data_IF_999592358382
#
_entry.id   IF_999592358382
#
_cell.length_a   1.000
_cell.length_b   1.000
_cell.length_c   1.000
_cell.angle_alpha   90.00
_cell.angle_beta   90.00
_cell.angle_gamma   90.00
#
_symmetry.space_group_name_H-M   'P 1'
#
loop_
_entity.id
_entity.type
_entity.pdbx_description
1 polymer ?
#
# COMPACT_ATOMS: atom_id res chain seq x y z
N UNK A 1 -0.30 14.72 5.16
CA UNK A 1 0.13 13.48 5.35
C UNK A 1 -0.84 12.66 4.64
N UNK A 2 -0.54 12.23 3.52
CA UNK A 2 -1.22 11.01 2.73
C UNK A 2 -1.23 9.52 3.19
N UNK A 3 -0.01 9.55 4.18
CA UNK A 3 0.48 8.02 4.25
C UNK A 3 -0.42 7.93 5.39
N UNK A 4 0.02 8.37 6.58
CA UNK A 4 -1.19 7.78 7.80
C UNK A 4 -2.79 7.67 7.53
N UNK A 5 -3.50 8.21 6.30
CA UNK A 5 -4.74 7.85 5.67
C UNK A 5 -5.04 6.41 4.71
N UNK A 6 -3.75 6.02 4.73
CA UNK A 6 -3.27 4.45 3.43
C UNK A 6 -4.02 3.69 4.52
N UNK A 7 -4.89 2.47 3.45
CA UNK A 7 -5.49 1.53 4.22
C UNK A 7 -4.15 0.21 4.61
N UNK A 8 -3.00 0.52 4.28
CA UNK A 8 -2.04 -0.55 4.85
C UNK A 8 -2.08 -1.69 3.83
N UNK A 9 -2.92 -2.54 3.43
CA UNK A 9 -2.69 -3.66 2.58
C UNK A 9 -1.38 -3.62 1.46
N UNK A 10 -0.49 -4.67 1.50
CA UNK A 10 0.15 -4.91 0.49
C UNK A 10 -0.46 -5.52 -0.82
N UNK A 11 -0.94 -4.33 -1.72
CA UNK A 11 -1.39 -5.11 -3.25
C UNK A 11 -0.65 -4.46 -4.11
N UNK A 12 0.04 -4.58 -5.04
CA UNK A 12 0.67 -3.65 -6.11
C UNK A 12 -0.70 -3.39 -7.03
N UNK A 13 -0.72 -2.20 -6.82
CA UNK A 13 -1.77 -1.94 -8.33
C UNK A 13 -1.08 -1.39 -9.16
N UNK A 14 -1.40 -1.53 -10.64
CA UNK A 14 -1.04 -1.86 -12.11
C UNK A 14 -1.18 -0.44 -12.52
N UNK A 15 0.10 0.36 -12.43
CA UNK A 15 0.20 1.63 -12.80
C UNK A 15 1.12 0.88 -14.16
N UNK A 16 0.44 1.68 -15.17
CA UNK A 16 0.36 0.69 -16.69
C UNK A 16 1.72 0.81 -17.39
N UNK A 17 2.82 1.01 -16.68
CA UNK A 17 4.08 1.10 -17.72
C UNK A 17 5.16 0.39 -17.51
N UNK A 18 5.26 -0.80 -16.24
CA UNK A 18 6.78 -2.05 -15.96
C UNK A 18 5.69 -2.67 -15.36
N UNK A 19 4.87 -3.54 -15.27
CA UNK A 19 4.96 -4.71 -14.23
C UNK A 19 6.10 -5.40 -13.48
N UNK A 20 7.12 -5.98 -14.65
CA UNK A 20 8.21 -5.94 -13.62
C UNK A 20 9.00 -5.52 -12.47
N UNK A 21 9.20 -4.32 -12.44
CA UNK A 21 9.50 -2.79 -11.95
C UNK A 21 8.58 -3.35 -10.76
N UNK A 22 7.46 -3.37 -11.01
CA UNK A 22 6.67 -3.15 -9.29
C UNK A 22 6.42 -4.20 -9.07
N UNK A 23 6.57 -5.49 -9.62
CA UNK A 23 6.82 -7.04 -9.07
C UNK A 23 8.34 -6.93 -7.84
N UNK A 24 9.17 -6.02 -8.84
CA UNK A 24 10.96 -6.66 -8.39
C UNK A 24 10.43 -5.23 -6.96
N UNK A 25 9.89 -3.62 -7.04
CA UNK A 25 9.98 -3.53 -5.46
C UNK A 25 8.51 -3.83 -4.76
N UNK A 26 7.56 -4.57 -5.19
CA UNK A 26 6.99 -4.80 -3.80
C UNK A 26 7.69 -6.15 -3.22
N UNK A 27 8.27 -6.99 -3.83
CA UNK A 27 9.07 -8.34 -3.14
C UNK A 27 10.41 -7.51 -2.59
N UNK A 28 10.93 -6.44 -2.57
CA UNK A 28 11.66 -5.67 -2.22
C UNK A 28 10.92 -4.87 -0.48
N UNK A 29 9.42 -4.62 -0.75
CA UNK A 29 9.11 -4.20 0.60
C UNK A 29 8.33 -5.04 0.96
N UNK A 30 8.10 -7.04 0.50
CA UNK A 30 7.95 -7.87 1.64
C UNK A 30 8.97 -8.28 2.69
N UNK A 31 10.38 -8.27 1.71
CA UNK A 31 11.19 -8.52 2.12
C UNK A 31 11.21 -7.44 3.52
N UNK A 32 11.33 -5.83 3.08
CA UNK A 32 10.96 -4.56 4.37
C UNK A 32 10.71 -5.56 5.44
N UNK A 33 9.56 -5.32 5.31
CA UNK A 33 8.23 -5.42 6.47
C UNK A 33 8.31 -6.93 7.02
N UNK A 34 8.72 -7.80 6.22
CA UNK A 34 9.19 -9.10 7.15
C UNK A 34 10.30 -9.19 8.23
N UNK A 35 11.32 -8.49 7.95
CA UNK A 35 12.42 -7.97 8.85
C UNK A 35 12.11 -6.82 10.34
N UNK A 36 11.09 -5.83 9.76
CA UNK A 36 10.34 -5.20 10.27
C UNK A 36 9.49 -6.33 11.62
N UNK A 37 8.80 -7.06 11.50
CA UNK A 37 8.23 -8.22 12.26
C UNK A 37 8.81 -9.15 12.52
N UNK A 38 9.99 -9.55 12.21
CA UNK A 38 10.90 -10.70 12.79
C UNK A 38 11.75 -9.36 14.26
N UNK A 39 11.81 -8.32 13.75
CA UNK A 39 12.37 -7.32 14.91
C UNK A 39 11.14 -7.29 16.43
N UNK A 40 10.20 -7.90 15.99
CA UNK A 40 8.69 -7.79 16.81
C UNK A 40 7.72 -6.35 16.68
N UNK A 41 8.10 -5.68 15.81
CA UNK A 41 7.71 -4.71 15.65
C UNK A 41 5.80 -4.55 15.59
N UNK A 42 5.25 -4.32 16.18
CA UNK A 42 3.49 -4.12 15.86
C UNK A 42 3.44 -3.45 14.74
N UNK A 43 1.54 -3.86 14.46
CA UNK A 43 1.14 -3.14 13.39
C UNK A 43 1.36 -3.45 11.89
N UNK A 44 2.41 -5.22 11.87
CA UNK A 44 2.52 -5.28 10.79
C UNK A 44 2.07 -6.89 10.92
N UNK A 45 1.34 -7.82 10.01
CA UNK A 45 0.88 -8.84 9.90
C UNK A 45 0.58 -9.52 8.63
N UNK A 46 0.70 -11.17 8.49
CA UNK A 46 -0.35 -11.42 6.99
C UNK A 46 -1.87 -11.49 7.67
N UNK A 47 -2.01 -10.74 6.34
CA UNK A 47 -4.00 -10.55 5.90
C UNK A 47 -3.94 -11.81 4.68
N UNK A 48 -5.22 -12.45 4.73
CA UNK A 48 -5.84 -13.28 3.74
C UNK A 48 -7.13 -12.96 3.58
N UNK A 49 -7.49 -13.30 2.14
CA UNK A 49 -8.92 -12.18 1.91
C UNK A 49 -9.05 -12.64 0.22
N UNK A 50 -10.60 -12.22 0.03
CA UNK A 50 -11.13 -12.94 -1.31
C UNK A 50 -10.77 -11.20 -2.02
N UNK A 51 -10.21 -11.51 -3.36
CA UNK A 51 -10.63 -10.34 -4.63
C UNK A 51 -11.81 -10.82 -5.67
N UNK A 52 -12.10 -10.37 -5.47
CA UNK A 52 -13.96 -10.95 -6.70
C UNK A 52 -13.77 -9.58 -8.14
N UNK A 53 -14.31 -10.03 -8.78
CA UNK A 53 -13.85 -9.19 -9.83
C UNK A 53 -15.17 -9.75 -10.89
N UNK A 54 -16.25 -8.79 -11.95
CA UNK A 54 -16.68 -8.80 -12.54
C UNK A 54 -16.16 -9.25 -14.18
N UNK A 55 -15.17 -9.28 -14.23
CA UNK A 55 -14.39 -9.70 -15.55
C UNK A 55 -12.88 -10.67 -14.97
N UNK A 56 -12.79 -11.92 -15.50
CA UNK A 56 -11.71 -12.60 -15.10
C UNK A 56 -10.75 -11.88 -15.85
N UNK A 57 -9.68 -11.65 -14.51
CA UNK A 57 -8.42 -11.14 -15.13
C UNK A 57 -7.41 -11.71 -14.10
N UNK A 58 -6.18 -12.05 -14.62
CA UNK A 58 -5.46 -12.78 -13.66
C UNK A 58 -4.33 -11.96 -14.06
N UNK A 59 -4.10 -11.24 -12.99
CA UNK A 59 -2.68 -10.17 -12.62
C UNK A 59 -1.43 -10.43 -12.58
N UNK A 60 -0.66 -10.38 -13.37
CA UNK A 60 0.82 -10.94 -12.82
C UNK A 60 1.75 -10.53 -11.56
N UNK A 61 0.97 -9.93 -10.91
CA UNK A 61 1.83 -9.92 -9.24
C UNK A 61 0.80 -10.60 -8.63
N UNK A 62 0.28 -11.48 -9.05
CA UNK A 62 -0.48 -12.75 -7.66
C UNK A 62 0.79 -13.38 -7.78
N UNK A 63 1.97 -13.62 -8.56
CA UNK A 63 3.47 -14.05 -8.23
C UNK A 63 4.03 -14.07 -6.55
N UNK A 64 3.98 -12.84 -6.47
CA UNK A 64 4.23 -12.27 -4.93
C UNK A 64 3.39 -12.11 -4.04
N UNK A 65 2.21 -12.73 -4.20
CA UNK A 65 1.51 -13.50 -3.03
C UNK A 65 1.45 -14.76 -2.62
N UNK A 66 0.87 -15.09 -1.44
CA UNK A 66 1.09 -16.45 -1.19
C UNK A 66 -0.38 -17.24 -1.37
N UNK A 67 -0.64 -18.23 -0.71
CA UNK A 67 -1.61 -19.30 -0.84
C UNK A 67 -3.21 -18.87 -1.64
N UNK A 68 -2.02 -18.68 -3.44
CA UNK A 68 -3.37 -18.08 -4.50
C UNK A 68 -3.96 -19.00 -4.46
N UNK A 69 -5.21 -19.10 -4.49
CA UNK A 69 -6.37 -19.88 -5.32
C UNK A 69 -6.96 -19.68 -5.89
N UNK A 70 -7.59 -20.12 -7.21
CA UNK A 70 -9.02 -19.71 -7.81
C UNK A 70 -10.17 -20.22 -6.72
N UNK A 71 -11.77 -19.35 -6.87
CA UNK A 71 -12.43 -19.92 -6.18
C UNK A 71 -13.05 -20.92 -7.22
N UNK A 72 -13.40 -22.26 -6.50
CA UNK A 72 -14.27 -23.00 -7.53
C UNK A 72 -15.71 -22.42 -8.05
N UNK A 73 -16.66 -22.79 -8.62
CA UNK A 73 -18.34 -22.41 -8.16
C UNK A 73 -18.88 -22.73 -6.80
N UNK A 74 -18.57 -23.71 -6.13
CA UNK A 74 -19.32 -23.55 -4.71
C UNK A 74 -18.51 -22.69 -3.54
N UNK A 75 -17.53 -22.54 -4.05
CA UNK A 75 -16.67 -21.82 -3.43
C UNK A 75 -17.56 -19.75 -3.29
N UNK A 76 -17.55 -19.69 -4.73
CA UNK A 76 -18.18 -18.36 -4.95
C UNK A 76 -19.36 -18.66 -4.87
N UNK A 77 -20.23 -19.50 -4.58
CA UNK A 77 -21.73 -19.84 -4.11
C UNK A 77 -21.92 -19.18 -2.55
N UNK A 78 -20.65 -19.33 -1.70
CA UNK A 78 -20.58 -19.01 -0.65
C UNK A 78 -20.30 -17.29 -0.48
N UNK A 79 -19.54 -17.46 -0.85
CA UNK A 79 -18.36 -15.93 -0.83
C UNK A 79 -19.13 -14.63 -1.64
N UNK A 80 -19.33 -14.83 -2.76
CA UNK A 80 -19.85 -13.99 -3.62
C UNK A 80 -21.19 -13.11 -3.03
N UNK A 81 -20.57 -12.15 -2.90
CA UNK A 81 -21.72 -11.07 -2.17
C UNK A 81 -22.95 -10.23 -3.05
N UNK A 82 -22.44 -10.42 -4.25
CA UNK A 82 -23.34 -9.38 -5.55
C UNK A 82 -23.33 -10.25 -6.78
N UNK A 83 -24.33 -10.13 -7.70
CA UNK A 83 -24.64 -10.46 -8.98
C UNK A 83 -23.16 -10.58 -9.81
N UNK A 84 -22.38 -9.51 -9.34
CA UNK A 84 -21.17 -9.03 -10.55
C UNK A 84 -20.55 -9.11 -10.22
N UNK A 85 -20.41 -10.81 -9.26
CA UNK A 85 -18.98 -11.45 -8.85
C UNK A 85 -19.03 -12.36 -10.01
N UNK A 86 -18.47 -12.66 -10.74
CA UNK A 86 -17.82 -13.44 -11.39
C UNK A 86 -16.97 -14.47 -11.83
N UNK A 87 -15.50 -13.98 -11.10
CA UNK A 87 -14.72 -14.54 -10.82
C UNK A 87 -13.58 -14.08 -9.60
N UNK A 88 -13.64 -15.19 -8.78
CA UNK A 88 -12.72 -14.84 -7.75
C UNK A 88 -11.69 -15.37 -7.06
N UNK A 89 -10.49 -14.76 -6.67
CA UNK A 89 -9.54 -14.88 -6.30
C UNK A 89 -8.82 -15.33 -4.55
N UNK A 90 -8.74 -16.12 -4.03
CA UNK A 90 -7.90 -16.22 -2.37
C UNK A 90 -6.95 -15.85 -2.55
N UNK A 91 -5.94 -14.96 -1.47
CA UNK A 91 -4.78 -14.83 -1.35
C UNK A 91 -4.24 -14.46 -0.08
N UNK A 92 -2.95 -14.66 0.52
CA UNK A 92 -2.32 -14.23 1.81
C UNK A 92 -1.56 -13.25 0.83
N UNK A 93 -1.46 -11.84 1.56
CA UNK A 93 -0.53 -10.85 1.31
C UNK A 93 -0.05 -10.31 2.84
N UNK A 94 0.52 -9.06 3.36
CA UNK A 94 0.75 -8.53 4.22
C UNK A 94 -0.21 -6.96 4.38
N UNK A 95 -0.22 -6.86 5.48
CA UNK A 95 -1.09 -5.70 6.35
C UNK A 95 0.27 -5.13 6.89
N UNK A 96 0.42 -3.57 6.87
CA UNK A 96 1.31 -2.97 7.29
C UNK A 96 0.50 -1.39 7.86
N UNK A 97 0.21 -1.11 9.36
CA UNK A 97 -0.05 0.04 10.01
C UNK A 97 0.93 0.79 9.59
N UNK A 98 0.63 2.15 8.84
CA UNK A 98 1.64 3.15 8.04
C UNK A 98 2.00 3.98 9.19
N UNK A 99 0.92 4.69 10.68
CA UNK A 99 1.58 5.58 10.51
C UNK A 99 2.93 4.60 12.31
N UNK A 100 2.51 3.49 12.53
CA UNK A 100 3.17 2.73 13.33
C UNK A 100 4.80 2.41 12.92
N UNK A 101 4.89 2.02 11.52
CA UNK A 101 5.69 1.87 10.55
C UNK A 101 6.35 3.55 10.32
N UNK A 102 5.70 4.41 10.32
CA UNK A 102 6.61 5.94 10.01
C UNK A 102 7.41 5.90 11.70
N UNK A 103 6.42 5.96 12.47
CA UNK A 103 7.45 6.36 13.52
C UNK A 103 8.76 5.37 13.66
N UNK A 104 8.53 4.07 13.66
CA UNK A 104 10.06 3.43 13.83
C UNK A 104 11.20 3.30 12.42
N UNK A 105 10.65 3.84 11.48
CA UNK A 105 11.65 4.37 10.70
C UNK A 105 11.88 5.96 10.79
N UNK A 106 11.15 6.59 11.59
CA UNK A 106 11.94 7.95 11.87
C UNK A 106 12.72 7.61 13.09
N UNK A 107 12.25 6.80 13.76
CA UNK A 107 13.44 6.49 15.26
C UNK A 107 14.51 6.19 14.52
N UNK A 108 14.50 5.25 13.50
CA UNK A 108 15.96 4.42 12.88
C UNK A 108 16.63 5.55 12.26
N UNK A 109 16.42 6.46 11.66
CA UNK A 109 17.01 7.35 10.86
C UNK A 109 17.54 8.64 11.66
N UNK A 110 16.60 9.04 12.67
CA UNK A 110 17.35 9.59 14.04
C UNK A 110 18.81 8.60 14.53
N UNK A 111 18.25 8.29 14.69
CA UNK A 111 19.10 7.39 15.86
C UNK A 111 20.85 7.08 14.68
N UNK A 112 20.54 7.02 13.57
CA UNK A 112 21.64 6.52 12.81
C UNK A 112 22.10 8.59 12.31
N UNK A 113 21.84 9.54 13.00
CA UNK A 113 22.22 10.69 12.90
C UNK A 113 21.67 11.51 11.97
N UNK A 114 20.53 10.79 11.40
CA UNK A 114 19.54 11.98 10.74
C UNK A 114 19.04 13.41 11.67
N UNK A 115 18.55 14.67 10.53
CA UNK A 115 18.05 15.21 11.57
C UNK A 115 16.29 16.02 11.01
N UNK A 116 15.31 16.00 11.59
CA UNK A 116 13.96 16.19 11.56
C UNK A 116 14.03 17.70 11.39
N UNK A 117 13.43 18.33 10.71
CA UNK A 117 13.03 19.96 10.17
C UNK A 117 11.82 20.13 9.81
N UNK A 118 11.04 20.98 10.48
CA UNK A 118 9.58 21.29 10.27
C UNK A 118 9.75 22.10 9.43
N UNK A 119 9.97 22.44 8.15
CA UNK A 119 9.77 23.52 7.03
C UNK A 119 9.52 23.83 6.26
N UNK A 120 8.37 24.26 5.78
CA UNK A 120 7.60 24.82 4.31
C UNK A 120 8.23 24.77 3.22
N UNK A 121 8.84 23.98 1.93
CA UNK A 121 9.88 24.24 1.11
C UNK A 121 9.00 24.99 0.28
N UNK A 122 9.25 25.90 -0.82
CA UNK A 122 8.50 26.48 -1.27
C UNK A 122 9.09 26.77 -3.08
N UNK A 123 10.26 26.07 -3.21
CA UNK A 123 11.04 25.61 -4.13
C UNK A 123 12.40 25.22 -3.83
N UNK A 124 13.17 24.41 -4.55
CA UNK A 124 14.25 23.46 -4.24
C UNK A 124 15.40 24.44 -4.21
N UNK A 125 15.78 26.00 -4.92
CA UNK A 125 16.69 26.99 -4.82
C UNK A 125 17.00 26.87 -3.23
N UNK A 126 15.65 27.12 -2.28
CA UNK A 126 15.87 27.23 -0.91
C UNK A 126 16.90 26.12 -0.21
N UNK A 127 16.73 25.25 -0.55
CA UNK A 127 16.88 23.94 0.05
C UNK A 127 18.26 23.67 -0.39
N UNK A 128 18.93 24.01 -1.52
CA UNK A 128 20.04 24.11 -2.45
C UNK A 128 21.15 25.41 -1.43
N UNK A 129 20.21 26.75 -1.71
CA UNK A 129 20.83 27.35 -0.79
C UNK A 129 21.46 27.09 0.92
N UNK A 130 20.93 25.89 1.25
CA UNK A 130 21.29 25.43 2.91
C UNK A 130 22.80 24.73 2.39
N UNK A 131 22.78 24.41 1.56
CA UNK A 131 24.32 23.95 1.34
C UNK A 131 24.14 22.08 1.18
N UNK A 132 23.21 21.86 0.62
CA UNK A 132 23.03 20.42 0.41
C UNK A 132 23.34 20.35 -0.85
N UNK A 133 24.31 18.90 -1.04
CA UNK A 133 24.98 18.39 -2.18
C UNK A 133 24.05 17.64 -2.97
N UNK A 134 22.92 16.94 -2.51
CA UNK A 134 22.02 16.18 -3.14
C UNK A 134 20.77 16.60 -2.54
N UNK A 135 19.78 16.33 -3.49
CA UNK A 135 18.14 16.28 -2.74
C UNK A 135 17.20 15.19 -3.04
N UNK A 136 16.72 14.54 -2.73
CA UNK A 136 15.74 13.23 -3.18
C UNK A 136 14.20 13.98 -2.68
N UNK A 137 13.46 14.21 -4.45
CA UNK A 137 11.58 14.68 -3.74
C UNK A 137 11.08 13.48 -3.35
N UNK A 138 10.78 13.80 -2.40
CA UNK A 138 9.60 12.93 -1.88
C UNK A 138 7.94 13.37 -1.19
N UNK A 139 7.81 14.68 -2.16
CA UNK A 139 7.01 15.18 -1.63
C UNK A 139 5.60 15.32 -2.29
N UNK A 140 5.60 13.87 -2.92
CA UNK A 140 4.10 13.31 -3.22
C UNK A 140 3.42 14.24 -4.19
N UNK A 141 2.29 14.50 -3.68
CA UNK A 141 1.41 15.56 -4.38
C UNK A 141 2.11 16.71 -3.96
N UNK A 142 2.37 17.50 -3.58
CA UNK A 142 3.41 18.20 -3.73
C UNK A 142 4.44 18.81 -4.41
N UNK A 143 4.69 17.43 -5.19
CA UNK A 143 5.70 17.93 -6.39
C UNK A 143 4.80 18.24 -7.58
N UNK A 144 3.67 18.92 -7.88
CA UNK A 144 2.75 19.39 -8.50
C UNK A 144 3.19 21.12 -8.73
N UNK A 145 3.49 21.22 -6.94
CA UNK A 145 3.58 22.53 -7.15
C UNK A 145 5.06 22.67 -6.87
N UNK A 146 5.86 22.33 -6.30
CA UNK A 146 7.28 22.37 -5.99
C UNK A 146 8.36 22.39 -7.31
N UNK A 147 7.76 21.36 -7.88
CA UNK A 147 8.46 20.85 -9.70
C UNK A 147 8.00 21.15 -10.59
N UNK A 148 6.57 21.64 -10.37
CA UNK A 148 6.18 21.76 -11.47
C UNK A 148 5.20 20.81 -12.43
N UNK A 149 5.43 19.27 -11.98
CA UNK A 149 4.76 17.90 -12.65
C UNK A 149 3.63 18.24 -12.48
N UNK A 150 2.81 18.19 -13.72
CA UNK A 150 1.85 18.11 -14.01
C UNK A 150 1.10 16.80 -14.31
N UNK A 151 1.96 15.86 -14.26
CA UNK A 151 1.23 14.27 -14.31
C UNK A 151 0.49 14.13 -12.83
N UNK A 152 1.32 14.67 -11.97
CA UNK A 152 0.38 14.42 -10.41
C UNK A 152 -0.54 15.26 -10.60
N UNK A 153 -1.53 14.59 -9.87
CA UNK A 153 -3.04 14.77 -9.57
C UNK A 153 -3.99 14.33 -8.58
N UNK A 154 -4.41 14.98 -7.97
CA UNK A 154 -5.25 13.86 -5.87
C UNK A 154 -5.95 13.06 -7.09
N UNK A 155 -6.20 12.07 -6.89
CA UNK A 155 -7.26 11.21 -6.56
C UNK A 155 -8.33 11.33 -5.12
N UNK A 156 -9.56 11.25 -4.79
CA UNK A 156 -10.08 11.23 -3.58
C UNK A 156 -10.32 10.09 -3.75
N UNK A 157 -9.74 9.37 -2.32
CA UNK A 157 -9.94 8.12 -1.93
C UNK A 157 -10.78 8.47 -0.25
N UNK A 158 -11.94 7.62 0.03
CA UNK A 158 -12.77 7.98 1.49
C UNK A 158 -12.67 6.46 2.11
N UNK A 159 -12.41 6.62 3.71
CA UNK A 159 -12.67 5.37 4.11
C UNK A 159 -13.61 5.24 5.37
N UNK A 160 -14.29 4.27 6.03
CA UNK A 160 -14.95 4.60 6.68
C UNK A 160 -14.45 2.98 7.94
N UNK A 161 -14.02 3.89 9.46
CA UNK A 161 -13.39 2.59 9.98
C UNK A 161 -14.66 2.12 10.84
N UNK A 162 -15.03 1.19 11.15
CA UNK A 162 -16.01 0.31 11.71
C UNK A 162 -15.44 -0.65 12.55
N UNK A 163 -15.84 -0.88 13.99
CA UNK A 163 -15.40 -2.48 14.48
C UNK A 163 -16.59 -3.28 14.11
N UNK A 164 -16.20 -4.49 13.91
CA UNK A 164 -16.41 -5.82 13.25
C UNK A 164 -15.14 -6.95 13.47
N UNK A 165 -15.41 -7.80 14.61
CA UNK A 165 -14.96 -8.45 15.40
C UNK A 165 -14.47 -9.62 14.31
N UNK A 166 -15.98 -9.73 13.88
CA UNK A 166 -16.31 -11.07 13.27
C UNK A 166 -15.49 -11.55 11.50
N UNK A 167 -15.17 -9.95 10.88
CA UNK A 167 -14.21 -10.38 10.02
C UNK A 167 -13.01 -11.10 9.74
N UNK A 168 -12.69 -12.24 9.07
CA UNK A 168 -11.54 -12.89 9.37
C UNK A 168 -10.80 -12.62 7.92
N UNK A 169 -11.59 -12.24 7.14
CA UNK A 169 -10.62 -12.18 5.63
C UNK A 169 -11.23 -10.78 4.88
N UNK A 170 -10.28 -9.85 4.41
CA UNK A 170 -10.32 -8.98 3.88
C UNK A 170 -11.17 -8.96 2.47
N UNK A 171 -11.81 -8.21 1.96
CA UNK A 171 -12.63 -8.46 0.53
C UNK A 171 -12.37 -7.45 -0.26
N UNK A 172 -11.98 -7.51 -1.58
CA UNK A 172 -11.72 -6.44 -2.45
C UNK A 172 -12.57 -6.97 -3.29
N UNK A 173 -13.56 -6.26 -3.87
CA UNK A 173 -14.11 -6.13 -5.46
C UNK A 173 -13.91 -4.62 -6.49
N UNK A 174 -14.65 -4.64 -8.03
CA UNK A 174 -14.17 -3.90 -8.67
C UNK A 174 -14.49 -2.52 -8.28
N UNK A 175 -15.03 -2.35 -7.13
CA UNK A 175 -15.73 -0.90 -6.72
C UNK A 175 -15.49 -0.85 -5.11
N UNK A 176 -15.53 -1.12 -4.71
CA UNK A 176 -15.07 -1.30 -3.04
C UNK A 176 -14.13 -2.85 -2.17
N UNK A 177 -13.36 -1.87 -0.93
CA UNK A 177 -12.85 -2.89 -0.55
C UNK A 177 -12.93 -2.95 1.19
N UNK A 178 -12.68 -3.65 1.71
CA UNK A 178 -13.05 -4.19 3.24
C UNK A 178 -11.97 -4.57 3.57
N UNK A 179 -10.84 -4.06 4.53
CA UNK A 179 -9.67 -4.74 5.73
C UNK A 179 -10.49 -5.15 6.96
N UNK A 180 -9.27 -5.25 7.83
CA UNK A 180 -9.55 -6.04 9.10
C UNK A 180 -8.92 -5.27 10.09
N UNK A 181 -8.60 -3.78 9.92
CA UNK A 181 -8.69 -2.85 11.16
C UNK A 181 -8.48 -1.29 10.37
#
# INVERSE_FOLDING_TARGET
MTSDVAAGLIEPYLCDDDVDRIIKWTKATITRIQEYMAEGNPGAEEMSGYWMQSQKTIPKWLEVMRHVHFLSEDEMRVVAKRPEHRFGIFYTTLYLQPTTYIEWETKKFVENGGKLMKQRVENLQEVKSMGFDIIVNCSGLGSRELVGDREVFPTRGQIIKVECPKLKYFFIDDLYYALLK
#
